data_IF_582555745608
#
_entry.id   IF_582555745608
#
_cell.length_a   1.000
_cell.length_b   1.000
_cell.length_c   1.000
_cell.angle_alpha   90.00
_cell.angle_beta   90.00
_cell.angle_gamma   90.00
#
_symmetry.space_group_name_H-M   'P 1'
#
loop_
_entity.id
_entity.type
_entity.pdbx_description
1 polymer ?
#
# COMPACT_ATOMS: atom_id res chain seq x y z
N UNK A 1 -10.76 1.36 2.56
CA UNK A 1 -10.29 -0.11 1.60
C UNK A 1 -10.83 -1.33 2.37
N UNK A 2 -9.88 -1.95 3.08
CA UNK A 2 -10.19 -3.45 3.69
C UNK A 2 -11.88 -3.36 4.06
N UNK A 3 -12.22 -2.53 4.65
CA UNK A 3 -13.66 -2.94 5.01
C UNK A 3 -14.86 -3.16 3.65
N UNK A 4 -14.28 -2.83 2.49
CA UNK A 4 -15.20 -3.07 1.36
C UNK A 4 -14.83 -5.01 0.85
N UNK A 5 -13.84 -4.92 1.08
CA UNK A 5 -13.68 -6.63 1.15
C UNK A 5 -13.83 -7.42 2.17
N UNK A 6 -14.73 -7.27 3.38
CA UNK A 6 -14.53 -7.64 4.57
C UNK A 6 -13.48 -7.95 5.28
N UNK A 7 -12.30 -7.36 5.03
CA UNK A 7 -10.98 -7.11 5.52
C UNK A 7 -10.84 -6.70 7.31
N UNK A 8 -10.53 -7.41 8.44
CA UNK A 8 -10.21 -6.83 9.92
C UNK A 8 -9.63 -5.25 9.15
N UNK A 9 -9.74 -4.56 10.25
CA UNK A 9 -8.79 -3.27 10.18
C UNK A 9 -7.47 -3.62 10.70
N UNK A 10 -6.30 -2.72 10.24
CA UNK A 10 -5.24 -3.07 10.18
C UNK A 10 -4.71 -2.23 11.79
N UNK A 11 -4.07 -2.62 12.54
CA UNK A 11 -3.23 -2.01 13.26
C UNK A 11 -1.77 -1.15 13.55
N UNK A 12 -1.53 0.23 13.65
CA UNK A 12 -0.67 0.50 13.42
C UNK A 12 0.75 0.12 14.22
N UNK A 13 1.71 -0.15 13.62
CA UNK A 13 3.22 -0.73 14.35
C UNK A 13 3.98 0.09 14.23
N UNK A 14 4.71 0.81 15.04
CA UNK A 14 5.82 1.76 15.49
C UNK A 14 6.95 1.64 14.31
N UNK A 15 7.23 -0.14 15.02
CA UNK A 15 8.83 -0.74 14.47
C UNK A 15 8.37 -1.17 12.88
N UNK A 16 7.00 -0.84 12.28
CA UNK A 16 7.41 -0.94 10.78
C UNK A 16 7.14 0.35 10.24
N UNK A 17 6.85 1.25 10.81
CA UNK A 17 7.05 2.68 10.54
C UNK A 17 8.29 3.56 10.17
N UNK A 18 9.10 2.45 11.96
CA UNK A 18 10.63 2.80 11.48
C UNK A 18 11.31 2.56 10.47
N UNK A 19 10.95 0.88 10.15
CA UNK A 19 11.95 0.62 9.06
C UNK A 19 10.84 1.00 8.20
N UNK A 20 9.83 1.27 7.63
CA UNK A 20 9.61 1.81 6.33
C UNK A 20 10.07 2.98 6.43
N UNK A 21 10.06 4.05 7.33
CA UNK A 21 10.68 5.65 7.04
C UNK A 21 12.51 5.32 7.08
N UNK A 22 13.34 4.27 7.00
CA UNK A 22 14.72 3.85 7.29
C UNK A 22 14.54 4.04 5.30
N UNK A 23 13.67 2.58 5.17
CA UNK A 23 13.97 2.53 3.52
C UNK A 23 13.26 3.62 2.74
N UNK A 24 12.51 4.50 3.11
CA UNK A 24 11.98 5.66 1.96
C UNK A 24 13.10 6.55 2.22
N UNK A 25 13.92 6.98 3.22
CA UNK A 25 15.07 7.57 3.29
C UNK A 25 16.44 6.97 2.76
N UNK A 26 16.63 5.73 2.36
CA UNK A 26 17.28 5.11 1.36
C UNK A 26 17.21 5.13 -0.04
N UNK A 27 15.93 5.13 -0.23
CA UNK A 27 15.77 5.20 -1.63
C UNK A 27 15.42 6.56 -2.21
N UNK A 28 15.07 7.94 -1.85
CA UNK A 28 15.42 8.70 -1.81
C UNK A 28 16.58 9.40 -1.66
N UNK A 29 17.42 8.77 -0.97
CA UNK A 29 19.38 9.31 -1.23
C UNK A 29 20.10 8.70 -2.00
N UNK A 30 19.52 7.64 -2.49
CA UNK A 30 19.59 6.85 -3.55
C UNK A 30 19.53 7.06 -5.25
N UNK A 31 18.25 8.00 -4.64
CA UNK A 31 17.27 7.45 -6.20
C UNK A 31 17.04 6.64 -6.99
N UNK A 32 16.62 5.63 -6.24
CA UNK A 32 16.46 4.23 -6.30
C UNK A 32 14.44 4.05 -6.61
N UNK A 33 14.32 2.86 -7.07
CA UNK A 33 13.30 2.50 -7.01
C UNK A 33 12.82 1.03 -7.29
N UNK A 34 12.94 0.30 -6.00
CA UNK A 34 13.11 -0.76 -5.85
C UNK A 34 12.56 -1.41 -4.53
N UNK A 35 12.17 -3.00 -4.46
CA UNK A 35 11.87 -3.77 -3.17
C UNK A 35 13.21 -3.77 -2.47
N UNK A 36 13.02 -3.65 -1.49
CA UNK A 36 14.20 -4.00 0.08
C UNK A 36 14.10 -5.74 -0.31
N UNK A 37 15.16 -6.29 -0.18
CA UNK A 37 15.49 -7.82 -0.05
C UNK A 37 15.52 -8.70 1.12
N UNK A 38 14.33 -7.71 2.30
CA UNK A 38 13.82 -8.45 3.45
C UNK A 38 12.50 -9.01 3.06
N UNK A 39 12.52 -10.27 3.69
CA UNK A 39 11.40 -11.31 3.72
C UNK A 39 10.10 -11.29 4.98
N UNK A 40 10.92 -10.32 6.18
CA UNK A 40 9.95 -10.45 7.45
C UNK A 40 8.68 -9.74 7.17
N UNK A 41 8.53 -8.70 6.18
CA UNK A 41 7.61 -8.19 6.21
C UNK A 41 7.06 -8.04 4.79
N UNK A 42 5.73 -7.86 4.10
CA UNK A 42 5.23 -7.66 2.68
C UNK A 42 5.48 -5.84 2.58
N UNK A 43 5.46 -5.38 1.16
CA UNK A 43 6.01 -4.40 0.93
C UNK A 43 5.27 -3.67 -0.02
N UNK A 44 4.75 -2.12 -0.22
CA UNK A 44 4.39 -1.37 -0.71
C UNK A 44 5.14 -0.13 -1.23
N UNK A 45 5.27 0.19 -2.33
CA UNK A 45 6.34 1.32 -2.73
C UNK A 45 5.57 2.08 -3.50
N UNK A 46 5.71 3.64 -3.68
CA UNK A 46 4.79 4.34 -4.73
C UNK A 46 6.48 5.72 -4.86
N UNK A 47 6.52 5.96 -6.00
CA UNK A 47 7.77 7.13 -6.36
C UNK A 47 6.61 8.49 -7.11
N UNK A 48 6.86 9.34 -6.61
CA UNK A 48 6.46 10.87 -7.56
C UNK A 48 7.46 11.55 -7.71
N UNK A 49 7.25 11.53 -8.57
CA UNK A 49 8.94 12.90 -9.51
C UNK A 49 7.97 14.16 -10.01
N UNK A 50 8.67 14.74 -9.85
CA UNK A 50 8.07 16.50 -10.82
C UNK A 50 8.87 18.02 -10.28
N UNK A 51 8.42 18.41 -9.92
CA UNK A 51 9.15 20.29 -9.51
C UNK A 51 8.88 19.84 -8.10
N UNK A 52 10.30 21.01 -7.62
CA UNK A 52 10.38 21.15 -6.07
C UNK A 52 9.51 21.40 -5.16
N UNK A 53 9.25 20.56 -4.36
CA UNK A 53 8.20 20.47 -3.69
C UNK A 53 7.02 19.93 -3.90
N UNK A 54 6.76 18.44 -4.44
CA UNK A 54 5.85 17.74 -5.49
C UNK A 54 5.13 17.46 -3.79
N UNK A 55 3.71 17.15 -4.03
CA UNK A 55 3.62 16.90 -2.33
C UNK A 55 2.83 15.19 -2.93
N UNK A 56 2.58 13.92 -2.57
CA UNK A 56 2.28 13.01 -1.92
C UNK A 56 1.83 13.27 -0.60
N UNK A 57 0.52 12.69 -0.19
CA UNK A 57 0.03 12.60 0.57
C UNK A 57 -0.43 11.09 1.11
N UNK A 58 -0.59 10.58 2.01
CA UNK A 58 -0.68 8.79 2.10
C UNK A 58 -2.27 8.55 1.84
N UNK A 59 -3.37 9.24 1.49
CA UNK A 59 -4.66 9.21 0.87
C UNK A 59 -3.89 8.64 -0.26
N UNK A 60 -3.51 9.34 -1.32
CA UNK A 60 -2.82 9.73 -2.55
C UNK A 60 -2.07 8.14 -2.15
N UNK A 61 -1.29 7.94 -1.70
CA UNK A 61 -0.14 6.53 -1.62
C UNK A 61 -1.22 5.18 -1.66
N UNK A 62 -1.97 5.04 -0.81
CA UNK A 62 -2.90 3.97 -0.80
C UNK A 62 -3.92 4.17 -1.97
N UNK A 63 -4.77 5.48 -2.49
CA UNK A 63 -5.41 5.15 -3.35
C UNK A 63 -5.12 4.85 -4.72
N UNK A 64 -3.81 4.97 -5.21
CA UNK A 64 -3.03 4.57 -6.30
C UNK A 64 -2.47 3.05 -6.15
N UNK A 65 -1.99 2.59 -5.24
CA UNK A 65 -2.21 1.00 -4.48
C UNK A 65 -3.23 0.11 -4.80
N UNK A 66 -4.13 0.96 -4.24
CA UNK A 66 -5.50 0.13 -4.15
C UNK A 66 -6.33 0.38 -5.52
N UNK A 67 -6.14 1.00 -6.45
CA UNK A 67 -6.62 1.40 -7.47
C UNK A 67 -6.42 0.01 -8.86
N UNK A 68 -5.36 -0.44 -7.98
CA UNK A 68 -5.25 -1.54 -9.29
C UNK A 68 -6.42 -3.01 -9.30
N UNK A 69 -7.43 -2.57 -7.97
CA UNK A 69 -8.46 -3.68 -8.10
C UNK A 69 -9.10 -3.42 -9.44
N UNK A 70 -8.93 -2.35 -10.14
CA UNK A 70 -10.08 -2.34 -11.63
C UNK A 70 -9.58 -3.30 -12.30
N UNK A 71 -8.32 -3.40 -12.51
CA UNK A 71 -7.48 -4.73 -13.43
C UNK A 71 -7.37 -6.08 -12.76
N UNK A 72 -7.87 -6.24 -11.37
CA UNK A 72 -7.76 -7.63 -10.83
C UNK A 72 -8.30 -8.34 -10.67
N UNK A 73 -8.90 -9.66 -11.67
CA UNK A 73 -9.19 -10.87 -11.86
C UNK A 73 -9.37 -11.51 -10.68
N UNK A 74 -10.41 -11.85 -10.05
CA UNK A 74 -10.95 -12.67 -8.71
C UNK A 74 -10.71 -13.78 -9.12
N UNK A 75 -11.25 -14.24 -10.59
CA UNK A 75 -11.06 -15.65 -10.83
C UNK A 75 -9.60 -16.02 -11.36
N UNK A 76 -8.34 -15.23 -11.46
CA UNK A 76 -7.06 -15.56 -11.50
C UNK A 76 -6.32 -15.62 -10.42
N UNK A 77 -5.23 -16.11 -9.88
CA UNK A 77 -4.41 -16.41 -9.10
C UNK A 77 -2.83 -15.65 -9.46
N UNK A 78 -2.43 -14.98 -8.94
CA UNK A 78 -1.04 -14.34 -8.64
C UNK A 78 -1.02 -13.86 -9.96
N UNK A 79 -1.77 -12.34 -9.65
CA UNK A 79 -1.34 -11.22 -10.72
C UNK A 79 -0.39 -10.17 -9.80
N UNK A 80 1.00 -10.32 -10.58
CA UNK A 80 1.52 -9.66 -10.21
C UNK A 80 1.85 -8.48 -10.20
N UNK A 81 1.27 -7.61 -11.66
CA UNK A 81 0.81 -5.79 -11.76
C UNK A 81 -0.41 -6.03 -10.91
N UNK A 82 -0.87 -6.21 -10.16
CA UNK A 82 -1.78 -5.85 -8.90
C UNK A 82 -1.40 -6.44 -7.36
N UNK A 83 -0.02 -6.46 -7.29
CA UNK A 83 0.55 -6.75 -5.86
C UNK A 83 0.12 -5.75 -4.81
N UNK A 84 0.09 -4.67 -4.93
CA UNK A 84 -0.14 -3.21 -3.98
C UNK A 84 -1.55 -3.19 -3.57
N UNK A 85 -2.36 -3.54 -4.22
CA UNK A 85 -4.11 -3.91 -4.24
C UNK A 85 -3.92 -5.19 -3.28
N UNK A 86 -3.37 -6.27 -3.68
CA UNK A 86 -3.83 -7.74 -2.62
C UNK A 86 -3.20 -7.45 -1.85
N UNK A 87 -1.57 -6.84 -1.45
CA UNK A 87 -1.09 -6.09 -0.58
C UNK A 87 -1.98 -5.78 0.51
N UNK A 88 -2.60 -4.11 0.01
CA UNK A 88 -3.27 -3.58 1.43
C UNK A 88 -5.15 -4.04 1.68
N UNK A 89 -5.54 -5.46 1.07
CA UNK A 89 -6.85 -5.86 1.18
C UNK A 89 -6.46 -7.86 1.64
N UNK A 90 -4.97 -7.96 2.06
CA UNK A 90 -4.51 -9.35 2.13
C UNK A 90 -5.38 -9.89 3.77
N UNK A 91 -6.44 -10.62 3.87
CA UNK A 91 -6.61 -10.82 4.80
C UNK A 91 -6.35 -11.20 6.10
N UNK A 92 -5.19 -11.82 6.29
CA UNK A 92 -4.39 -12.27 7.28
C UNK A 92 -3.29 -10.94 7.88
N UNK A 93 -3.07 -9.99 6.97
CA UNK A 93 -2.35 -8.91 7.46
C UNK A 93 -2.82 -8.53 8.40
N UNK A 94 -2.12 -8.17 9.64
CA UNK A 94 -2.55 -7.65 10.67
C UNK A 94 -2.04 -6.06 11.19
N UNK A 95 -1.03 -5.65 10.77
CA UNK A 95 -0.26 -4.55 11.43
C UNK A 95 0.41 -4.43 9.89
N UNK A 96 0.73 -2.56 10.33
CA UNK A 96 1.00 -1.83 9.02
C UNK A 96 1.72 -0.79 9.77
N UNK A 97 3.29 -0.22 9.07
CA UNK A 97 3.71 1.43 9.42
C UNK A 97 4.35 1.48 7.87
N UNK A 98 4.68 3.14 7.74
CA UNK A 98 4.63 3.78 6.88
C UNK A 98 5.49 4.57 6.65
N UNK A 99 6.63 4.93 5.98
CA UNK A 99 7.86 5.88 6.05
C UNK A 99 7.48 6.52 4.59
N UNK A 100 7.96 7.82 4.50
CA UNK A 100 8.01 8.56 3.38
C UNK A 100 9.55 10.01 3.50
N UNK A 101 10.48 9.84 2.28
CA UNK A 101 10.97 10.78 2.36
C UNK A 101 11.02 11.75 0.97
N UNK A 102 12.03 12.70 0.98
CA UNK A 102 12.38 13.20 -0.33
C UNK A 102 13.07 13.75 -0.44
N UNK A 103 13.68 13.38 -2.09
CA UNK A 103 15.03 13.45 -2.72
C UNK A 103 15.50 14.71 -2.11
N UNK A 104 17.09 14.70 -2.54
CA UNK A 104 18.21 16.11 -1.97
C UNK A 104 17.60 17.18 -3.00
N UNK A 105 16.71 17.26 -4.02
CA UNK A 105 16.75 18.40 -4.71
C UNK A 105 15.45 18.64 -4.33
N UNK A 106 14.43 18.05 -3.68
CA UNK A 106 12.80 18.00 -3.26
C UNK A 106 12.08 17.59 -4.41
N UNK A 107 12.53 17.16 -5.45
CA UNK A 107 11.86 16.57 -6.85
C UNK A 107 11.01 15.62 -6.93
N UNK A 108 11.18 14.74 -5.71
CA UNK A 108 10.55 13.27 -5.90
C UNK A 108 10.45 13.23 -4.15
N UNK A 109 8.75 12.15 -3.96
CA UNK A 109 8.74 12.02 -3.07
C UNK A 109 8.52 10.47 -2.98
N UNK A 110 8.94 9.53 -1.80
CA UNK A 110 9.31 8.16 -2.14
C UNK A 110 8.12 7.58 -0.66
N UNK A 111 6.93 7.23 -0.96
CA UNK A 111 6.38 6.41 -0.16
C UNK A 111 6.25 4.81 -0.02
N UNK A 112 6.71 4.83 1.69
CA UNK A 112 7.02 2.97 1.61
C UNK A 112 5.84 2.79 2.79
N UNK A 113 5.33 1.64 2.39
CA UNK A 113 4.52 0.96 3.48
C UNK A 113 4.90 -0.65 3.64
N UNK A 114 5.05 -1.09 4.75
CA UNK A 114 5.15 -2.25 5.48
C UNK A 114 4.38 -2.58 6.17
N UNK A 115 4.22 -4.12 5.87
CA UNK A 115 2.99 -5.09 6.36
C UNK A 115 2.98 -6.90 7.29
N UNK A 116 2.72 -6.55 8.58
CA UNK A 116 2.64 -7.87 9.23
C UNK A 116 1.24 -8.53 9.73
N UNK A 117 1.52 -10.23 9.66
CA UNK A 117 1.96 -11.16 8.28
C UNK A 117 1.98 -10.51 6.66
N UNK A 118 3.68 -10.54 6.13
CA UNK A 118 3.43 -10.24 4.47
C UNK A 118 2.06 -10.87 3.89
N UNK A 119 1.91 -10.15 2.52
CA UNK A 119 0.96 -10.92 1.87
C UNK A 119 1.51 -11.38 0.82
N UNK A 120 0.57 -11.79 -0.39
CA UNK A 120 1.27 -12.22 -1.37
C UNK A 120 1.90 -13.36 -1.61
N UNK A 121 1.56 -14.24 -1.02
CA UNK A 121 2.40 -15.47 -0.52
C UNK A 121 1.50 -16.51 -2.31
N UNK A 122 2.01 -16.97 -2.93
CA UNK A 122 1.28 -17.49 -4.29
C UNK A 122 0.18 -18.56 -3.70
N UNK A 123 -0.13 -19.44 -3.14
CA UNK A 123 -0.90 -20.10 -2.52
C UNK A 123 -2.08 -20.08 -1.99
N UNK A 124 -2.06 -18.68 -1.60
CA UNK A 124 -3.03 -18.09 -0.27
C UNK A 124 -3.94 -17.32 -0.97
N UNK A 125 -4.11 -16.37 -1.97
CA UNK A 125 -4.83 -15.23 -2.91
C UNK A 125 -5.81 -15.72 -2.90
N UNK A 126 -6.00 -16.82 -2.95
CA UNK A 126 -8.01 -17.03 -2.66
C UNK A 126 -8.38 -17.09 -1.44
N UNK A 127 -7.64 -17.12 -0.63
CA UNK A 127 -8.37 -17.04 0.91
C UNK A 127 -8.30 -15.80 1.76
N UNK A 128 -7.45 -15.07 1.16
CA UNK A 128 -6.92 -13.51 1.75
C UNK A 128 -7.20 -12.08 0.52
N UNK A 129 -7.81 -12.44 -0.45
CA UNK A 129 -8.08 -11.10 -1.57
C UNK A 129 -9.36 -11.72 -1.99
N UNK A 130 -10.34 -11.44 -0.72
CA UNK A 130 -11.77 -11.69 -0.89
C UNK A 130 -12.30 -10.48 -1.97
N UNK A 131 -13.24 -10.52 -3.01
CA UNK A 131 -13.86 -9.68 -3.70
C UNK A 131 -14.57 -8.77 -2.63
N UNK A 132 -14.87 -7.30 -3.64
CA UNK A 132 -15.40 -6.64 -2.70
C UNK A 132 -17.14 -7.09 -2.86
N UNK A 133 -17.39 -6.82 -1.09
CA UNK A 133 -18.81 -7.10 -0.64
C UNK A 133 -19.96 -6.48 -1.35
N UNK A 134 -19.80 -5.47 -2.17
CA UNK A 134 -20.87 -4.72 -2.41
C UNK A 134 -21.18 -5.86 -3.96
N UNK A 135 -20.36 -6.73 -4.79
CA UNK A 135 -20.54 -7.60 -5.78
C UNK A 135 -20.17 -7.08 -6.86
N UNK A 136 -19.89 -5.72 -6.92
CA UNK A 136 -18.95 -5.08 -8.20
C UNK A 136 -17.32 -4.34 -7.32
N UNK A 137 -16.80 -3.94 -8.65
CA UNK A 137 -15.29 -3.11 -8.16
C UNK A 137 -15.39 -1.55 -8.08
N UNK A 138 -14.84 -1.20 -7.05
CA UNK A 138 -15.17 0.08 -7.22
C UNK A 138 -13.73 0.68 -6.66
N UNK A 139 -13.13 2.11 -6.82
CA UNK A 139 -12.30 2.70 -6.62
C UNK A 139 -13.01 3.93 -6.19
N UNK A 140 -12.75 4.57 -4.61
CA UNK A 140 -13.57 5.64 -3.72
C UNK A 140 -12.48 6.83 -4.75
N UNK A 141 -13.08 8.05 -4.42
CA UNK A 141 -12.56 9.03 -4.51
C UNK A 141 -11.64 9.76 -3.04
N UNK A 142 -10.70 10.60 -3.18
CA UNK A 142 -10.02 11.15 -2.48
C UNK A 142 -10.88 11.77 -0.81
N UNK A 143 -12.12 12.27 -1.49
CA UNK A 143 -13.49 12.86 -0.98
C UNK A 143 -14.08 11.50 0.01
N UNK A 144 -14.00 10.78 -0.53
CA UNK A 144 -14.63 9.50 -0.32
C UNK A 144 -13.93 8.84 0.57
N UNK A 145 -12.25 8.78 0.42
CA UNK A 145 -11.46 8.42 1.91
C UNK A 145 -11.93 9.07 2.70
N UNK A 146 -11.64 10.57 2.55
CA UNK A 146 -11.49 11.76 3.90
C UNK A 146 -12.54 11.65 4.81
N UNK A 147 -13.82 10.92 4.15
CA UNK A 147 -15.09 11.17 5.25
C UNK A 147 -14.90 10.08 6.14
N UNK A 148 -14.12 8.63 5.69
CA UNK A 148 -13.69 7.34 6.69
C UNK A 148 -13.14 7.78 7.76
N UNK A 149 -12.30 9.32 7.82
CA UNK A 149 -11.17 9.40 9.06
C UNK A 149 -11.74 9.98 10.01
N UNK A 150 -12.58 10.73 9.62
CA UNK A 150 -13.71 11.18 10.42
C UNK A 150 -14.57 11.36 11.43
N UNK A 151 -15.01 9.88 11.30
CA UNK A 151 -15.63 8.83 11.87
C UNK A 151 -15.73 8.26 13.30
N UNK A 152 -13.92 8.41 12.81
CA UNK A 152 -13.53 7.66 14.68
C UNK A 152 -13.12 8.77 15.88
#
# INVERSE_FOLDING_TARGET
MRKLHGCPPLRFSHSLAESAQEYAEYLARKDLFEHSECTDYGENLIIRRGHKGIVLTGQQATLAWYSEISSYNFKKENQTNCGHFTQLVWKETRKAGFGVARSKDGSSIYVVGHYKPSGNFLDYFRENVPPPTSGHKYVPTIEELSKFLVRL
#
